data_IF_680183599940
#
_entry.id   IF_680183599940
#
_cell.length_a   1.000
_cell.length_b   1.000
_cell.length_c   1.000
_cell.angle_alpha   90.00
_cell.angle_beta   90.00
_cell.angle_gamma   90.00
#
_symmetry.space_group_name_H-M   'P 1'
#
loop_
_entity.id
_entity.type
_entity.pdbx_description
1 polymer ?
#
# COMPACT_ATOMS: atom_id res chain seq x y z
N UNK A 1 -11.23 -4.70 10.26
CA UNK A 1 -10.01 -4.78 11.05
C UNK A 1 -9.45 -3.89 11.62
N UNK A 2 -8.58 -3.22 11.21
CA UNK A 2 -8.00 -2.29 11.74
C UNK A 2 -9.47 -0.73 11.97
N UNK A 3 -10.58 -0.75 11.42
CA UNK A 3 -11.61 0.06 11.88
C UNK A 3 -12.58 -0.37 13.37
N UNK A 4 -12.04 -1.47 14.21
CA UNK A 4 -12.12 -2.06 15.11
C UNK A 4 -11.56 -1.24 16.38
N UNK A 5 -10.54 -1.01 15.70
CA UNK A 5 -9.86 0.11 16.78
C UNK A 5 -9.36 1.35 16.30
N UNK A 6 -9.80 1.89 15.31
CA UNK A 6 -9.92 3.38 14.54
C UNK A 6 -11.03 3.52 14.26
N UNK A 7 -12.28 4.19 15.07
CA UNK A 7 -13.43 4.67 14.65
C UNK A 7 -13.87 6.13 13.39
N UNK A 8 -12.96 6.42 13.16
CA UNK A 8 -12.87 7.26 12.15
C UNK A 8 -12.57 6.86 11.10
N UNK A 9 -13.16 6.63 10.16
CA UNK A 9 -13.24 6.26 8.41
C UNK A 9 -12.31 6.97 7.77
N UNK A 10 -12.40 8.27 7.95
CA UNK A 10 -11.57 9.33 7.31
C UNK A 10 -10.32 9.29 7.94
N UNK A 11 -9.85 8.82 8.57
CA UNK A 11 -8.41 8.71 9.69
C UNK A 11 -8.02 6.89 9.17
N UNK A 12 -9.00 6.23 8.71
CA UNK A 12 -8.22 5.08 8.10
C UNK A 12 -7.44 5.08 6.97
N UNK A 13 -8.44 5.41 5.90
CA UNK A 13 -8.49 6.18 4.88
C UNK A 13 -7.09 6.81 3.93
N UNK A 14 -7.25 7.89 5.34
CA UNK A 14 -5.71 8.68 5.38
C UNK A 14 -4.31 7.71 5.80
N UNK A 15 -4.37 7.01 6.75
CA UNK A 15 -3.26 6.28 7.10
C UNK A 15 -3.02 4.77 5.86
N UNK A 16 -3.92 4.32 5.34
CA UNK A 16 -4.15 3.89 4.18
C UNK A 16 -3.33 4.38 2.67
N UNK A 17 -3.70 5.68 2.68
CA UNK A 17 -3.10 6.75 1.47
C UNK A 17 -1.66 6.82 2.12
N UNK A 18 -1.10 7.07 3.07
CA UNK A 18 -0.25 7.95 3.43
C UNK A 18 1.10 7.20 4.10
N UNK A 19 0.41 6.01 4.52
CA UNK A 19 1.21 4.86 5.84
C UNK A 19 1.48 3.59 4.95
N UNK A 20 0.28 3.04 3.67
CA UNK A 20 1.13 2.01 2.79
C UNK A 20 1.85 2.45 1.96
N UNK A 21 1.69 3.65 1.31
CA UNK A 21 2.97 4.47 0.49
C UNK A 21 3.31 5.58 0.96
N UNK A 22 4.56 5.23 1.33
CA UNK A 22 5.46 6.51 2.25
C UNK A 22 5.76 7.67 1.32
N UNK A 23 6.12 7.76 -0.34
CA UNK A 23 6.05 8.13 -1.24
C UNK A 23 4.67 9.25 -1.79
N UNK A 24 2.88 8.69 -1.40
CA UNK A 24 2.12 9.13 -1.74
C UNK A 24 2.06 10.97 -0.81
N UNK A 25 1.92 11.36 -1.89
CA UNK A 25 1.30 12.69 -1.65
C UNK A 25 0.09 13.29 -2.01
N UNK A 26 -0.71 13.97 -0.96
CA UNK A 26 -1.62 14.68 -1.34
C UNK A 26 -1.91 16.03 -0.78
N UNK A 27 -2.82 16.81 -1.40
CA UNK A 27 -3.46 18.21 -0.77
C UNK A 27 -5.16 17.56 -0.33
N UNK A 28 -5.68 18.87 0.26
CA UNK A 28 -6.95 18.49 0.91
C UNK A 28 -7.98 18.21 -0.24
N UNK A 29 -7.62 18.91 -1.51
CA UNK A 29 -8.73 18.97 -2.56
C UNK A 29 -8.89 17.98 -3.08
N UNK A 30 -7.80 16.85 -3.18
CA UNK A 30 -7.56 15.75 -4.27
C UNK A 30 -8.25 14.44 -3.45
N UNK A 31 -7.91 14.48 -1.40
CA UNK A 31 -8.55 13.73 -0.74
C UNK A 31 -9.97 13.62 -0.64
N UNK A 32 -10.35 14.80 -0.95
CA UNK A 32 -12.36 14.89 -1.42
C UNK A 32 -12.76 14.33 -2.24
N UNK A 33 -12.07 14.41 -3.49
CA UNK A 33 -12.10 13.75 -4.76
C UNK A 33 -12.01 12.33 -4.84
N UNK A 34 -10.90 11.77 -4.06
CA UNK A 34 -9.79 10.52 -3.99
C UNK A 34 -11.34 9.61 -2.89
N UNK A 35 -11.34 10.16 -2.07
CA UNK A 35 -12.45 9.45 -0.83
C UNK A 35 -14.06 9.58 -0.69
N UNK A 36 -14.53 10.57 -1.95
CA UNK A 36 -15.83 10.94 -1.54
C UNK A 36 -16.58 11.24 -0.20
N UNK A 37 -15.53 12.04 0.43
CA UNK A 37 -15.81 12.99 1.99
C UNK A 37 -15.76 14.42 1.82
N UNK A 38 -16.83 14.77 3.22
CA UNK A 38 -16.79 15.89 3.28
C UNK A 38 -15.33 16.35 3.71
N UNK A 39 -14.61 17.96 2.60
CA UNK A 39 -13.23 18.62 2.73
C UNK A 39 -13.13 18.87 4.32
N UNK A 40 -14.35 18.98 5.25
CA UNK A 40 -13.86 18.89 7.20
C UNK A 40 -13.71 18.05 7.46
N UNK A 41 -13.86 16.97 7.01
CA UNK A 41 -13.83 15.90 8.02
C UNK A 41 -12.39 15.62 7.18
N UNK A 42 -11.74 15.75 6.32
CA UNK A 42 -10.79 15.33 6.07
C UNK A 42 -9.53 16.47 6.70
N UNK A 43 -9.85 17.24 6.42
CA UNK A 43 -9.16 18.67 6.95
C UNK A 43 -8.79 18.41 8.61
N UNK A 44 -10.25 18.16 9.19
CA UNK A 44 -10.03 17.65 11.13
C UNK A 44 -8.79 16.64 11.21
N UNK A 45 -9.18 15.64 10.25
CA UNK A 45 -7.77 14.53 10.41
C UNK A 45 -6.75 14.46 9.98
N UNK A 46 -6.63 15.31 8.61
CA UNK A 46 -5.08 15.64 7.99
C UNK A 46 -4.46 16.64 9.87
N UNK A 47 -5.07 17.41 10.06
CA UNK A 47 -4.65 18.24 11.13
C UNK A 47 -4.21 17.74 12.50
N UNK A 48 -5.07 17.01 12.96
CA UNK A 48 -4.79 16.01 14.03
C UNK A 48 -3.39 15.00 13.68
N UNK A 49 -2.90 14.56 12.80
CA UNK A 49 -2.06 13.52 12.53
C UNK A 49 -0.53 14.73 11.84
N UNK A 50 -0.94 15.86 11.16
CA UNK A 50 0.22 16.87 11.40
C UNK A 50 0.54 17.05 12.63
N UNK A 51 -0.75 17.14 13.39
CA UNK A 51 -0.18 17.56 15.08
C UNK A 51 0.14 16.98 15.94
N UNK A 52 0.28 15.70 15.48
CA UNK A 52 1.25 14.10 16.33
C UNK A 52 2.32 13.85 15.29
N UNK A 53 2.93 15.41 14.76
CA UNK A 53 3.59 14.54 13.92
C UNK A 53 3.82 12.87 13.06
N UNK A 54 2.69 12.48 12.73
CA UNK A 54 2.75 11.75 11.68
C UNK A 54 2.47 12.05 10.31
N UNK A 55 2.16 13.00 9.96
CA UNK A 55 1.98 14.10 8.54
C UNK A 55 3.31 14.76 8.57
N UNK A 56 4.05 15.60 7.97
CA UNK A 56 4.55 16.30 7.71
C UNK A 56 3.80 17.28 6.25
N UNK A 57 4.01 18.42 6.42
CA UNK A 57 3.65 19.24 5.53
C UNK A 57 4.03 20.49 4.89
N UNK A 58 3.60 20.69 3.50
CA UNK A 58 5.01 21.75 2.73
C UNK A 58 3.86 22.76 1.83
N UNK A 59 4.22 23.86 1.79
CA UNK A 59 3.53 24.52 0.66
C UNK A 59 3.76 24.27 -0.54
N UNK A 60 3.18 24.52 -1.41
CA UNK A 60 3.40 24.11 -2.82
C UNK A 60 2.28 25.58 -3.20
N UNK A 61 2.85 26.73 -3.79
CA UNK A 61 2.10 27.49 -4.18
C UNK A 61 1.16 27.59 -2.91
N UNK A 62 -0.69 27.90 -3.62
CA UNK A 62 -1.27 28.16 -2.96
C UNK A 62 -2.15 26.71 -2.54
N UNK A 63 -1.48 25.45 -2.48
CA UNK A 63 -1.98 24.57 -1.34
C UNK A 63 -0.83 23.69 -0.63
N UNK A 64 -1.67 23.23 0.49
CA UNK A 64 -0.49 22.73 1.52
C UNK A 64 -0.21 21.10 0.88
N UNK A 65 0.82 20.30 0.48
CA UNK A 65 0.75 19.24 0.17
C UNK A 65 1.34 18.48 1.27
N UNK A 66 0.34 17.34 1.52
CA UNK A 66 0.73 16.36 3.02
C UNK A 66 1.78 15.52 2.67
N UNK A 67 2.44 14.18 3.41
CA UNK A 67 3.00 13.45 3.04
C UNK A 67 3.37 12.60 4.48
N UNK A 68 3.48 11.52 4.74
CA UNK A 68 3.98 10.60 6.38
C UNK A 68 5.13 10.87 6.52
N UNK A 69 5.65 11.65 7.48
CA UNK A 69 6.94 11.14 8.36
C UNK A 69 7.24 9.69 8.70
N UNK A 70 8.31 9.50 7.41
CA UNK A 70 9.02 7.82 7.82
C UNK A 70 9.87 8.12 9.06
N UNK A 71 10.05 8.98 9.84
CA UNK A 71 10.79 9.54 10.42
C UNK A 71 10.34 9.25 12.09
N UNK A 72 8.62 9.48 12.23
CA UNK A 72 8.12 9.15 13.30
C UNK A 72 8.45 7.93 13.68
N UNK A 73 8.25 7.42 15.27
CA UNK A 73 8.35 5.91 15.79
C UNK A 73 7.67 5.18 15.64
N UNK A 74 6.41 5.85 15.49
CA UNK A 74 5.02 4.16 14.90
C UNK A 74 5.18 4.21 13.51
N UNK A 75 5.67 4.75 12.82
CA UNK A 75 5.50 4.53 11.24
C UNK A 75 5.58 3.64 10.76
N UNK A 76 6.63 2.78 11.40
CA UNK A 76 6.73 1.53 10.83
C UNK A 76 5.72 0.29 11.70
N UNK A 77 5.41 0.32 12.75
CA UNK A 77 4.47 -0.25 13.21
C UNK A 77 2.92 0.41 12.60
N UNK A 78 2.94 1.16 12.38
CA UNK A 78 1.65 1.75 11.51
C UNK A 78 1.60 1.17 10.28
N UNK A 79 2.61 1.23 9.36
CA UNK A 79 2.80 0.41 7.99
C UNK A 79 2.94 -0.93 8.33
N UNK A 80 3.34 -1.71 9.29
CA UNK A 80 3.18 -3.50 9.25
C UNK A 80 1.49 -3.58 9.80
N UNK A 81 0.86 -2.71 10.66
CA UNK A 81 -0.61 -2.75 10.88
C UNK A 81 -1.56 -2.97 9.43
N UNK A 82 -0.99 -2.30 8.68
CA UNK A 82 -1.87 -2.01 7.43
C UNK A 82 -1.41 -2.94 6.70
N UNK A 83 -0.16 -3.34 6.45
CA UNK A 83 0.26 -4.50 5.58
C UNK A 83 -0.69 -5.96 5.86
N UNK A 84 -0.92 -6.22 7.36
CA UNK A 84 -1.28 -7.20 7.77
C UNK A 84 -3.24 -7.08 7.75
N UNK A 85 -3.65 -5.56 7.61
CA UNK A 85 -4.85 -5.29 7.77
C UNK A 85 -4.96 -5.51 5.98
N UNK A 86 -4.30 -5.52 5.14
CA UNK A 86 -4.78 -6.05 3.95
C UNK A 86 -3.87 -7.25 3.02
N UNK A 87 -3.88 -7.60 4.05
CA UNK A 87 -3.12 -9.44 4.44
C UNK A 87 -1.73 -9.08 3.35
N UNK A 88 -1.22 -8.69 2.87
CA UNK A 88 -0.13 -8.66 2.31
C UNK A 88 1.36 -8.96 3.35
N UNK A 89 1.20 -9.03 4.47
CA UNK A 89 2.50 -9.20 5.62
C UNK A 89 2.37 -10.84 5.16
N UNK A 90 1.28 -12.17 5.33
CA UNK A 90 1.64 -13.35 4.92
C UNK A 90 2.56 -13.47 3.28
N UNK A 91 1.46 -12.87 2.43
CA UNK A 91 2.14 -13.05 0.98
C UNK A 91 4.03 -12.52 1.06
N UNK A 92 4.37 -11.18 1.81
CA UNK A 92 5.24 -11.00 1.85
C UNK A 92 6.51 -12.14 2.68
N UNK A 93 6.23 -12.44 3.65
CA UNK A 93 6.33 -13.52 5.08
C UNK A 93 7.03 -14.74 3.90
N UNK A 94 5.61 -15.13 3.31
CA UNK A 94 6.16 -16.31 2.59
C UNK A 94 7.02 -16.47 1.60
N UNK A 95 6.81 -14.98 0.71
CA UNK A 95 7.91 -14.76 -0.61
C UNK A 95 9.39 -15.12 -0.29
N UNK A 96 9.65 -14.23 1.42
CA UNK A 96 10.88 -14.24 2.12
C UNK A 96 11.22 -15.79 2.42
N UNK A 97 10.29 -17.00 2.67
CA UNK A 97 10.68 -18.41 3.22
C UNK A 97 10.72 -19.44 1.87
N UNK A 98 10.04 -18.92 0.78
CA UNK A 98 9.25 -20.42 0.38
C UNK A 98 8.95 -20.20 -1.25
N UNK A 99 8.52 -19.40 -1.57
CA UNK A 99 8.25 -18.95 -3.08
C UNK A 99 9.25 -19.26 -4.73
N UNK A 100 10.42 -19.76 -4.23
CA UNK A 100 11.10 -20.06 -4.85
C UNK A 100 12.67 -18.90 -5.30
N UNK A 101 13.30 -18.18 -6.41
CA UNK A 101 14.05 -17.31 -7.08
C UNK A 101 12.74 -15.81 -7.26
N UNK A 102 11.58 -15.56 -6.07
CA UNK A 102 11.65 -14.09 -6.23
C UNK A 102 12.92 -12.86 -6.06
N UNK A 103 12.78 -12.03 -7.03
CA UNK A 103 14.16 -11.19 -7.39
C UNK A 103 12.83 -9.72 -6.46
N UNK A 104 11.80 -9.75 -6.94
CA UNK A 104 11.03 -8.34 -6.71
C UNK A 104 9.30 -8.68 -6.28
N UNK A 105 8.85 -8.10 -5.58
CA UNK A 105 7.21 -7.72 -5.72
C UNK A 105 6.45 -6.91 -5.72
N UNK A 106 5.72 -6.18 -6.48
CA UNK A 106 4.80 -5.26 -6.50
C UNK A 106 3.26 -4.98 -6.25
N UNK A 107 2.88 -4.28 -5.68
CA UNK A 107 1.76 -3.84 -5.26
C UNK A 107 1.14 -2.60 -6.32
N UNK A 108 0.07 -3.23 -7.38
CA UNK A 108 -0.48 -2.22 -8.35
C UNK A 108 -1.83 -2.28 -8.34
N UNK A 109 -2.55 -1.43 -8.51
CA UNK A 109 -3.82 -0.89 -8.61
C UNK A 109 -4.16 -0.12 -7.65
N UNK A 110 -5.64 0.18 -7.29
CA UNK A 110 -5.73 1.29 -5.91
C UNK A 110 -4.91 1.19 -5.08
N UNK A 111 -4.34 -0.37 -4.38
CA UNK A 111 -3.60 0.01 -2.91
C UNK A 111 -2.32 0.74 -3.24
N UNK A 112 -1.81 0.97 -4.73
CA UNK A 112 -0.69 1.18 -4.89
C UNK A 112 -0.12 2.75 -4.44
N UNK A 113 -2.26 3.42 -4.83
CA UNK A 113 -2.53 4.56 -4.69
C UNK A 113 -2.65 4.81 -2.93
N UNK A 114 -2.87 4.05 -2.06
CA UNK A 114 -2.85 3.73 -0.75
C UNK A 114 -4.87 4.20 -1.25
N UNK A 115 -5.68 3.51 -1.72
CA UNK A 115 -6.91 3.71 -2.23
C UNK A 115 -7.51 2.10 -1.27
N UNK A 116 -8.21 2.19 -0.49
CA UNK A 116 -8.56 0.87 -0.03
C UNK A 116 -10.05 0.08 -1.42
N UNK A 117 -9.53 -1.05 -1.62
CA UNK A 117 -10.12 -1.70 -2.48
C UNK A 117 -10.68 -3.01 -2.22
N UNK A 118 -11.68 -4.20 -2.81
CA UNK A 118 -11.74 -5.37 -2.70
C UNK A 118 -10.83 -5.71 -3.31
N UNK A 119 -10.21 -5.70 -4.62
CA UNK A 119 -9.06 -6.75 -5.30
C UNK A 119 -7.76 -5.78 -5.13
N UNK A 120 -7.18 -6.94 -4.59
CA UNK A 120 -5.40 -6.16 -4.77
C UNK A 120 -4.45 -7.26 -5.57
N UNK A 121 -3.88 -5.92 -6.67
CA UNK A 121 -2.82 -5.71 -7.65
C UNK A 121 -1.87 -6.54 -6.97
N UNK A 122 -1.04 -7.52 -6.98
CA UNK A 122 0.17 -7.94 -7.09
C UNK A 122 1.06 -8.77 -8.67
N UNK A 123 1.93 -7.75 -8.54
CA UNK A 123 3.31 -8.35 -9.81
C UNK A 123 4.66 -9.04 -9.10
N UNK A 124 4.82 -10.02 -9.44
CA UNK A 124 5.84 -11.19 -9.07
C UNK A 124 6.56 -10.98 -10.12
N UNK A 125 8.32 -11.12 -9.99
CA UNK A 125 9.43 -10.87 -10.57
C UNK A 125 9.94 -12.11 -10.06
N UNK A 126 10.62 -13.08 -10.85
CA UNK A 126 11.47 -13.78 -10.55
C UNK A 126 11.15 -15.37 -11.00
N UNK A 127 11.71 -16.11 -11.07
CA UNK A 127 11.57 -17.70 -10.87
C UNK A 127 10.75 -18.62 -9.85
N UNK A 128 9.50 -18.63 -9.89
CA UNK A 128 9.02 -18.54 -8.81
C UNK A 128 7.68 -20.17 -8.96
N UNK A 129 7.25 -20.71 -7.93
CA UNK A 129 6.72 -21.69 -7.96
C UNK A 129 5.35 -21.67 -8.38
N UNK A 130 4.66 -21.52 -8.74
CA UNK A 130 3.33 -21.38 -9.08
C UNK A 130 2.28 -21.62 -8.33
N UNK A 131 2.56 -23.15 -8.04
CA UNK A 131 1.51 -24.07 -7.44
C UNK A 131 1.93 -23.75 -5.77
N UNK A 132 2.42 -23.33 -5.62
CA UNK A 132 2.96 -22.84 -4.09
C UNK A 132 2.29 -20.86 -4.25
N UNK A 133 2.67 -20.41 -5.30
CA UNK A 133 1.84 -19.43 -5.03
C UNK A 133 0.43 -19.24 -5.35
N UNK A 134 0.01 -20.17 -5.62
CA UNK A 134 -1.84 -20.09 -5.50
C UNK A 134 -2.06 -20.75 -4.40
N UNK A 135 -1.64 -21.74 -3.45
CA UNK A 135 -1.98 -21.98 -2.12
C UNK A 135 -2.11 -20.73 -1.33
N UNK A 136 -0.68 -20.11 -1.30
CA UNK A 136 -0.28 -18.67 -0.77
C UNK A 136 -1.96 -18.23 -0.54
N UNK A 137 -2.02 -17.80 -1.95
CA UNK A 137 -2.86 -16.75 -2.18
C UNK A 137 -4.30 -17.35 -1.69
N UNK A 138 -4.70 -18.02 -1.76
CA UNK A 138 -6.13 -18.93 -1.25
C UNK A 138 -5.99 -18.79 0.24
N UNK A 139 -5.02 -19.23 0.76
CA UNK A 139 -4.88 -18.70 2.24
C UNK A 139 -4.89 -17.08 2.91
N UNK A 140 -4.58 -16.27 2.11
CA UNK A 140 -4.27 -14.37 2.18
C UNK A 140 -5.83 -14.26 2.16
N UNK A 141 -6.40 -14.40 0.59
CA UNK A 141 -8.09 -14.41 0.26
C UNK A 141 -8.74 -14.56 1.44
N UNK A 142 -8.51 -16.09 1.80
CA UNK A 142 -9.36 -16.42 3.63
C UNK A 142 -9.52 -15.57 4.43
N UNK A 143 -8.15 -14.85 5.03
CA UNK A 143 -7.93 -14.51 5.82
C UNK A 143 -8.45 -12.94 5.67
N UNK A 144 -8.50 -12.07 4.45
CA UNK A 144 -8.92 -10.58 4.36
C UNK A 144 -10.16 -10.36 3.57
N UNK A 145 -10.65 -11.48 3.19
CA UNK A 145 -12.06 -11.10 2.40
C UNK A 145 -12.17 -10.57 1.14
N UNK A 146 -10.56 -10.67 0.64
CA UNK A 146 -10.63 -9.69 -0.41
C UNK A 146 -10.10 -10.62 -1.72
N UNK A 147 -10.30 -9.95 -3.07
CA UNK A 147 -9.61 -10.65 -4.18
C UNK A 147 -8.06 -10.73 -4.64
N UNK A 148 -7.60 -11.20 -4.59
CA UNK A 148 -5.89 -11.33 -4.83
C UNK A 148 -5.48 -11.50 -6.29
N UNK A 149 -5.50 -10.60 -7.33
CA UNK A 149 -5.12 -11.16 -8.78
C UNK A 149 -3.29 -10.97 -8.56
N UNK A 150 -2.96 -11.31 -9.41
CA UNK A 150 -1.57 -11.52 -9.87
C UNK A 150 -0.85 -11.91 -10.85
N UNK A 151 0.28 -10.96 -11.43
CA UNK A 151 1.01 -11.61 -12.58
C UNK A 151 2.86 -12.06 -12.33
N UNK A 152 2.66 -12.98 -12.95
CA UNK A 152 4.19 -13.67 -12.53
C UNK A 152 4.80 -13.14 -14.16
N UNK A 153 6.12 -12.50 -13.74
CA UNK A 153 7.18 -12.10 -15.05
C UNK A 153 8.50 -13.40 -14.52
N UNK A 154 9.45 -13.83 -15.39
CA UNK A 154 10.48 -14.21 -15.15
C UNK A 154 11.29 -13.65 -15.13
N UNK A 155 12.54 -13.79 -14.33
CA UNK A 155 13.87 -12.67 -14.48
C UNK A 155 14.22 -12.23 -15.13
N UNK A 156 14.34 -13.05 -16.52
CA UNK A 156 14.63 -12.90 -18.30
C UNK A 156 13.36 -11.71 -18.98
N UNK A 157 12.33 -11.68 -18.30
CA UNK A 157 11.17 -10.81 -19.27
C UNK A 157 10.92 -9.51 -18.16
N UNK A 158 11.90 -9.87 -17.38
CA UNK A 158 11.96 -8.46 -16.23
C UNK A 158 12.19 -7.12 -17.00
N UNK A 159 12.78 -7.36 -17.90
CA UNK A 159 13.29 -5.88 -18.91
C UNK A 159 12.25 -5.76 -19.94
N UNK A 160 11.39 -6.17 -19.98
CA UNK A 160 9.91 -6.34 -20.98
C UNK A 160 9.04 -5.47 -19.76
N UNK A 161 9.24 -5.78 -18.84
CA UNK A 161 8.32 -5.29 -17.84
C UNK A 161 8.62 -3.93 -17.55
N UNK A 162 7.34 -2.63 -18.44
CA UNK A 162 7.60 -1.48 -18.15
C UNK A 162 6.43 -0.99 -17.39
N UNK A 163 7.55 -0.91 -16.24
CA UNK A 163 6.66 -0.14 -14.63
C UNK A 163 6.31 1.32 -14.80
N UNK A 164 6.36 2.33 -15.95
CA UNK A 164 5.57 3.11 -16.43
C UNK A 164 4.40 3.23 -17.42
N UNK A 165 3.61 1.52 -17.70
CA UNK A 165 2.54 1.56 -18.04
C UNK A 165 1.68 1.06 -17.27
N UNK A 166 1.70 1.07 -15.68
CA UNK A 166 1.29 1.35 -14.37
C UNK A 166 0.99 2.23 -14.32
N UNK A 167 -0.35 2.78 -14.21
CA UNK A 167 -0.77 3.88 -13.69
C UNK A 167 -2.08 3.65 -12.73
N UNK A 168 -1.66 3.53 -11.51
CA UNK A 168 -0.30 4.28 -10.76
C UNK A 168 0.55 3.30 -10.71
N UNK A 169 1.67 4.34 -10.16
CA UNK A 169 2.72 3.23 -10.03
C UNK A 169 3.24 2.21 -9.23
N UNK A 170 3.68 1.25 -8.96
CA UNK A 170 3.55 0.24 -8.71
C UNK A 170 4.39 0.21 -7.71
N UNK A 171 4.16 0.04 -6.37
CA UNK A 171 5.08 0.41 -5.03
C UNK A 171 5.60 -1.18 -4.65
N UNK A 172 6.70 -1.20 -4.55
CA UNK A 172 7.88 -1.76 -4.48
C UNK A 172 7.38 -3.06 -3.15
N UNK A 173 7.09 -3.67 -2.86
CA UNK A 173 6.41 -4.30 -0.91
C UNK A 173 7.90 -5.18 -0.70
N UNK A 174 8.85 -6.05 -1.58
CA UNK A 174 9.49 -6.72 -1.72
C UNK A 174 10.99 -6.84 -2.48
N UNK A 175 11.77 -6.77 -2.29
CA UNK A 175 13.05 -6.74 -3.23
C UNK A 175 14.15 -7.38 -2.61
N UNK A 176 14.46 -8.69 -3.16
CA UNK A 176 15.84 -9.67 -2.69
C UNK A 176 17.01 -8.57 -2.70
N UNK A 177 17.39 -8.73 -1.36
CA UNK A 177 18.79 -7.73 -1.27
C UNK A 177 19.98 -8.20 -2.11
N UNK A 178 20.83 -7.64 -2.95
CA UNK A 178 21.32 -7.81 -3.84
C UNK A 178 22.93 -8.44 -3.00
#
# INVERSE_FOLDING_TARGET
>A
MIETLISSKTRVKLLMKFFLNSNATAYLRSLESEFGESTNAIRVELNRLEQAGMLTAMMSGNKKIFRANTQHPLFREIHSILLKHIGLDRIIEDVIERLGQVERVFLVGEFSRGIDSRIIDLVFVGDIDRNYLIQLIEKAEALVNRKIRYLVYSGNEAGQLDLSHFEPRPLLLWAKEA
#
